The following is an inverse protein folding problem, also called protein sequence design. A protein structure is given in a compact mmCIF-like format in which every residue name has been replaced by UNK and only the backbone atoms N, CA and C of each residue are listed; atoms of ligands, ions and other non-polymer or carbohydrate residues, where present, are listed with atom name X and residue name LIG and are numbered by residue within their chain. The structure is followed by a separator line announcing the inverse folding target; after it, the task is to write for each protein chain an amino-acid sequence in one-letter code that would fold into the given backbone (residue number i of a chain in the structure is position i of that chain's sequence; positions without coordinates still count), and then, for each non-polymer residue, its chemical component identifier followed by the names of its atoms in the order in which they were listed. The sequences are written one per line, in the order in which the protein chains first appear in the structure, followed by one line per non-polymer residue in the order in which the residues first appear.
data_IF_243191612364
#
_entry.id   IF_243191612364
#
_cell.length_a   1.000
_cell.length_b   1.000
_cell.length_c   1.000
_cell.angle_alpha   90.00
_cell.angle_beta   90.00
_cell.angle_gamma   90.00
#
_symmetry.space_group_name_H-M   'P 1'
#
loop_
_entity.id
_entity.type
_entity.pdbx_description
1 polymer ?
#
# COMPACT_ATOMS: atom_id res chain seq x y z
N UNK A 1 -23.65 -0.42 11.07
CA UNK A 1 -23.07 -1.32 10.94
C UNK A 1 -21.59 -1.25 11.81
N UNK A 2 -21.46 -1.96 12.93
CA UNK A 2 -20.21 -1.58 13.48
C UNK A 2 -19.11 -2.10 13.04
N UNK A 3 -18.17 -1.64 13.33
CA UNK A 3 -16.58 -1.52 12.17
C UNK A 3 -15.84 -2.92 12.56
N UNK A 4 -15.99 -3.07 13.43
CA UNK A 4 -15.43 -4.69 14.58
C UNK A 4 -16.00 -5.63 13.55
N UNK A 5 -17.61 -5.72 13.68
CA UNK A 5 -17.81 -6.61 12.44
C UNK A 5 -17.25 -6.85 11.13
N UNK A 6 -16.78 -6.07 10.40
CA UNK A 6 -16.58 -5.98 8.93
C UNK A 6 -15.43 -6.92 8.83
N UNK A 7 -14.07 -6.10 9.73
CA UNK A 7 -12.72 -6.39 10.33
C UNK A 7 -12.40 -8.22 10.58
N UNK A 8 -13.74 -8.48 11.38
CA UNK A 8 -13.86 -10.17 12.22
C UNK A 8 -14.30 -10.85 10.46
N UNK A 9 -15.20 -10.46 9.90
CA UNK A 9 -15.75 -10.94 8.61
C UNK A 9 -14.74 -11.04 7.47
N UNK A 10 -14.05 -9.99 7.46
CA UNK A 10 -12.55 -10.53 6.52
C UNK A 10 -11.81 -10.85 6.89
N UNK A 11 -11.30 -11.26 8.15
CA UNK A 11 -10.54 -12.08 8.84
C UNK A 11 -10.36 -13.79 8.85
N UNK A 12 -12.02 -13.80 8.94
CA UNK A 12 -12.73 -14.91 8.72
C UNK A 12 -12.80 -15.30 7.63
N UNK A 13 -13.13 -14.70 6.60
CA UNK A 13 -12.73 -14.79 4.87
C UNK A 13 -11.38 -15.33 4.34
N UNK A 14 -10.25 -14.61 5.17
CA UNK A 14 -9.30 -14.77 4.87
C UNK A 14 -8.71 -15.93 5.44
N UNK A 15 -8.79 -16.23 6.60
CA UNK A 15 -8.72 -17.96 7.51
C UNK A 15 -9.42 -19.38 6.70
N UNK A 16 -10.58 -18.68 5.70
CA UNK A 16 -11.08 -20.11 5.07
C UNK A 16 -10.83 -20.14 3.59
N UNK A 17 -9.41 -19.24 3.20
CA UNK A 17 -8.95 -18.99 2.36
C UNK A 17 -7.61 -19.13 2.43
N UNK A 18 -7.01 -20.55 2.24
CA UNK A 18 -5.50 -20.21 3.25
C UNK A 18 -4.76 -20.30 1.48
N UNK A 19 -4.79 -20.24 0.72
CA UNK A 19 -4.38 -20.28 -0.71
C UNK A 19 -4.42 -18.33 -1.04
N UNK A 20 -5.21 -17.61 -0.52
CA UNK A 20 -5.39 -16.56 -1.00
C UNK A 20 -3.96 -15.71 -1.04
N UNK A 21 -3.20 -15.43 -1.86
CA UNK A 21 -2.75 -14.48 -2.16
C UNK A 21 -2.39 -13.12 -2.95
N UNK A 22 -3.75 -12.61 -2.96
CA UNK A 22 -3.78 -11.31 -3.74
C UNK A 22 -4.88 -11.11 -2.84
N UNK A 23 -4.97 -9.54 -1.88
CA UNK A 23 -6.22 -8.77 -1.81
C UNK A 23 -6.49 -7.40 -2.65
N UNK A 24 -7.32 -7.31 -3.26
CA UNK A 24 -7.80 -6.03 -4.00
C UNK A 24 -8.77 -5.33 -3.21
N UNK A 25 -8.52 -4.11 -2.60
CA UNK A 25 -9.90 -3.02 -1.88
C UNK A 25 -10.03 -2.04 -3.35
N UNK A 26 -11.39 -2.50 -3.40
CA UNK A 26 -11.61 -1.34 -4.71
C UNK A 26 -12.50 0.00 -3.64
N UNK A 27 -12.79 -0.20 -2.78
CA UNK A 27 -13.06 1.53 -1.65
C UNK A 27 -13.40 0.55 -0.57
N UNK A 28 -12.29 1.41 0.54
CA UNK A 28 -13.07 1.54 2.24
C UNK A 28 -13.64 3.16 2.30
N UNK A 29 -14.50 2.72 3.31
CA UNK A 29 -15.69 3.92 3.71
C UNK A 29 -14.43 5.37 4.48
N UNK A 30 -13.68 4.88 5.31
CA UNK A 30 -13.02 6.04 6.11
C UNK A 30 -11.53 5.76 5.95
N UNK A 31 -10.61 6.93 5.78
CA UNK A 31 -9.20 7.09 5.49
C UNK A 31 -8.88 6.57 6.73
N UNK A 32 -9.23 6.28 8.21
CA UNK A 32 -8.87 5.54 8.88
C UNK A 32 -9.02 4.01 9.70
N UNK A 33 -10.13 3.33 8.28
CA UNK A 33 -10.88 2.06 8.58
C UNK A 33 -9.78 1.35 7.40
N UNK A 34 -8.70 1.69 7.23
CA UNK A 34 -7.41 0.40 6.28
C UNK A 34 -7.15 -0.83 7.11
N UNK A 35 -7.77 -1.78 6.64
CA UNK A 35 -8.07 -2.85 8.04
C UNK A 35 -6.59 -3.80 7.86
N UNK A 36 -5.66 -3.07 8.47
CA UNK A 36 -3.75 -3.56 9.04
C UNK A 36 -4.24 -4.48 9.82
N UNK A 37 -5.30 -4.97 10.36
CA UNK A 37 -5.59 -5.84 11.26
C UNK A 37 -5.35 -7.18 10.66
N UNK A 38 -5.65 -7.32 9.28
CA UNK A 38 -5.82 -8.56 8.68
C UNK A 38 -4.56 -9.53 8.65
N UNK A 39 -4.70 -10.81 9.58
CA UNK A 39 -3.11 -11.29 9.69
C UNK A 39 -3.58 -12.88 8.48
N UNK A 40 -2.67 -12.59 7.32
CA UNK A 40 -3.30 -14.07 6.91
C UNK A 40 -1.48 -13.95 5.70
N UNK A 41 -1.16 -15.39 6.79
CA UNK A 41 0.31 -15.34 5.86
C UNK A 41 0.67 -15.65 4.63
N UNK A 42 -0.30 -16.15 3.64
CA UNK A 42 -0.17 -16.31 2.12
C UNK A 42 -0.49 -15.16 1.31
N UNK A 43 -1.10 -14.34 1.82
CA UNK A 43 -0.45 -12.59 1.16
C UNK A 43 0.77 -12.09 0.91
N UNK A 44 0.36 -11.69 -0.32
CA UNK A 44 1.66 -11.14 -1.17
C UNK A 44 1.52 -9.95 -1.95
N UNK A 45 0.88 -9.93 -2.47
CA UNK A 45 0.10 -9.11 -3.40
C UNK A 45 -0.95 -7.85 -2.65
N UNK A 46 -0.89 -6.39 -2.13
CA UNK A 46 -1.75 -6.19 -1.90
C UNK A 46 -2.23 -4.71 -3.26
N UNK A 47 -3.30 -4.27 -3.47
CA UNK A 47 -4.36 -3.53 -4.45
C UNK A 47 -4.78 -3.02 -3.44
N UNK A 48 -4.20 -1.47 -3.42
CA UNK A 48 -5.00 -0.55 -2.53
C UNK A 48 -5.29 0.64 -3.50
N UNK A 49 -5.24 0.74 -5.13
CA UNK A 49 -5.80 1.73 -5.45
C UNK A 49 -6.89 1.29 -5.43
N UNK A 50 -8.20 2.78 -5.05
CA UNK A 50 -9.26 3.37 -5.35
C UNK A 50 -9.56 4.55 -5.97
N UNK A 51 -10.67 4.54 -6.25
CA UNK A 51 -11.36 6.14 -6.72
C UNK A 51 -11.28 7.13 -5.44
N UNK A 52 -10.27 8.24 -5.50
CA UNK A 52 -10.35 8.83 -4.36
C UNK A 52 -9.67 8.78 -3.23
N UNK A 53 -8.50 7.43 -3.63
CA UNK A 53 -8.09 6.66 -2.08
C UNK A 53 -6.54 7.52 -1.97
N UNK A 54 -6.42 8.42 -0.99
CA UNK A 54 -4.55 8.63 -1.23
C UNK A 54 -4.29 8.58 0.25
N UNK A 55 -3.35 7.89 0.05
CA UNK A 55 -2.44 7.47 1.49
C UNK A 55 -1.84 8.92 2.00
N UNK A 56 -1.85 9.01 3.56
CA UNK A 56 -0.68 10.18 4.21
C UNK A 56 0.52 9.33 4.68
N UNK A 57 1.72 9.59 5.19
CA UNK A 57 2.68 9.38 6.15
C UNK A 57 2.52 8.49 6.87
N UNK A 58 1.56 8.63 7.67
CA UNK A 58 0.68 7.99 9.04
C UNK A 58 0.47 6.92 8.66
N UNK A 59 -0.25 6.62 7.69
CA UNK A 59 -1.20 5.76 6.87
C UNK A 59 -0.07 4.74 6.42
N UNK A 60 1.12 5.12 5.38
CA UNK A 60 2.11 4.68 4.99
C UNK A 60 2.49 4.08 5.99
N UNK A 61 3.13 4.83 7.04
CA UNK A 61 3.47 3.89 8.08
C UNK A 61 3.19 2.67 9.10
N UNK A 62 1.66 3.15 9.36
CA UNK A 62 0.95 1.83 9.69
C UNK A 62 0.90 0.72 8.69
N UNK A 63 0.74 0.64 8.00
CA UNK A 63 1.03 -0.01 6.27
C UNK A 63 2.18 -0.91 6.55
N UNK A 64 3.64 0.17 6.55
CA UNK A 64 4.51 -0.58 6.80
C UNK A 64 4.65 -1.65 7.91
N UNK A 65 4.03 -1.22 8.64
CA UNK A 65 4.39 -2.09 10.42
C UNK A 65 3.56 -2.78 10.20
N UNK A 66 2.62 -3.03 9.37
CA UNK A 66 1.24 -4.28 9.59
C UNK A 66 1.58 -5.56 9.55
N UNK A 67 0.99 -6.42 10.05
CA UNK A 67 1.25 -7.77 9.73
C UNK A 67 1.51 -8.08 7.85
N UNK A 68 0.08 -7.82 7.34
CA UNK A 68 -0.05 -7.70 5.92
C UNK A 68 1.27 -7.04 5.15
N UNK A 69 1.09 -5.90 5.31
CA UNK A 69 2.55 -5.30 5.18
C UNK A 69 4.30 -5.23 5.09
N UNK A 70 4.81 -6.54 6.06
CA UNK A 70 5.60 -6.89 6.22
C UNK A 70 5.84 -7.95 5.59
N UNK A 71 4.77 -8.78 4.95
CA UNK A 71 5.11 -9.58 4.14
C UNK A 71 4.45 -9.74 2.65
N UNK A 72 4.41 -8.25 2.64
CA UNK A 72 3.72 -7.55 1.11
C UNK A 72 4.99 -7.81 -0.15
N UNK A 73 4.59 -8.27 -0.61
CA UNK A 73 6.05 -8.52 -1.74
C UNK A 73 5.72 -7.54 -3.13
N UNK A 74 4.06 -7.22 -3.18
CA UNK A 74 3.79 -6.31 -4.60
C UNK A 74 2.68 -5.35 -4.11
N UNK A 75 2.74 -3.97 -3.56
CA UNK A 75 1.87 -3.14 -3.56
C UNK A 75 1.73 -2.53 -4.98
N UNK A 76 -0.04 -2.19 -5.05
CA UNK A 76 0.21 -1.17 -5.64
C UNK A 76 -1.01 0.00 -4.57
N UNK A 77 -0.46 1.39 -4.58
CA UNK A 77 -0.82 2.37 -3.95
C UNK A 77 -0.88 4.11 -4.30
N UNK A 78 -1.47 4.37 -3.75
CA UNK A 78 -1.72 5.87 -4.49
C UNK A 78 -1.04 6.54 -2.93
N UNK A 79 0.27 8.03 -2.63
CA UNK A 79 0.18 8.10 -1.76
C UNK A 79 0.29 9.91 -1.95
N UNK A 80 0.19 10.45 -1.15
CA UNK A 80 -0.26 12.02 -1.17
C UNK A 80 2.02 12.94 -1.12
N UNK A 81 2.13 12.07 -1.00
CA UNK A 81 4.18 12.90 -0.36
C UNK A 81 4.94 11.56 -1.34
N UNK A 82 6.29 12.45 -2.02
CA UNK A 82 6.74 11.34 -2.34
C UNK A 82 7.86 10.79 -1.88
N UNK A 83 8.15 11.49 -0.37
CA UNK A 83 8.58 10.67 0.59
C UNK A 83 8.18 9.50 1.35
N UNK A 84 6.90 9.63 1.09
CA UNK A 84 5.94 7.89 1.90
C UNK A 84 6.57 7.17 1.04
N UNK A 85 6.73 7.05 -0.60
CA UNK A 85 7.27 6.03 -1.55
C UNK A 85 8.55 5.33 -0.61
N UNK A 86 9.61 6.36 -0.40
CA UNK A 86 10.84 6.13 0.11
C UNK A 86 10.75 5.21 1.88
N UNK A 87 9.67 5.72 2.29
CA UNK A 87 9.65 5.27 3.25
C UNK A 87 8.82 3.80 3.52
N UNK A 88 8.30 3.38 2.18
CA UNK A 88 7.56 2.24 2.21
C UNK A 88 8.70 1.19 1.85
N UNK A 89 9.44 1.80 0.81
CA UNK A 89 10.71 1.03 0.32
C UNK A 89 11.51 0.69 1.83
N UNK A 90 12.04 1.07 2.71
CA UNK A 90 12.71 1.30 3.31
C UNK A 90 12.17 0.17 4.59
N UNK A 91 10.91 0.15 4.92
CA UNK A 91 9.94 -0.45 5.68
C UNK A 91 9.74 -1.64 5.83
N UNK A 92 9.23 -2.09 4.23
CA UNK A 92 8.47 -3.25 3.51
C UNK A 92 9.48 -4.33 3.38
N UNK A 93 10.39 -4.94 4.12
CA UNK A 93 11.06 -5.44 3.84
C UNK A 93 11.35 -6.79 2.63
N UNK A 94 9.96 -7.23 2.37
CA UNK A 94 9.52 -8.37 1.77
C UNK A 94 9.22 -7.64 0.20
N UNK A 95 8.96 -6.29 0.00
CA UNK A 95 8.56 -5.55 -1.03
C UNK A 95 9.47 -5.57 -2.43
N UNK A 96 9.16 -6.63 -2.94
CA UNK A 96 9.76 -6.87 -4.54
C UNK A 96 8.98 -6.02 -5.96
N UNK A 97 8.35 -5.20 -5.56
CA UNK A 97 7.44 -4.53 -7.00
C UNK A 97 6.35 -3.27 -6.14
N UNK A 98 6.53 -2.18 -6.27
CA UNK A 98 5.46 -1.01 -6.05
C UNK A 98 5.63 -0.46 -7.10
N UNK A 99 3.62 -0.34 -7.05
CA UNK A 99 3.30 0.30 -8.56
C UNK A 99 2.67 1.89 -7.61
N UNK A 100 3.06 2.63 -7.76
CA UNK A 100 2.76 4.02 -7.07
C UNK A 100 2.28 4.71 -7.76
N UNK A 101 1.43 5.53 -7.43
CA UNK A 101 0.81 7.24 -8.27
C UNK A 101 1.10 8.12 -6.98
N UNK A 102 1.32 9.50 -7.24
CA UNK A 102 2.05 10.66 -6.30
C UNK A 102 0.56 11.47 -6.69
N UNK A 103 0.03 11.82 -5.60
CA UNK A 103 -1.46 13.08 -6.13
C UNK A 103 -0.47 14.32 -5.84
N UNK A 104 0.45 14.90 -5.94
CA UNK A 104 0.98 16.29 -5.73
C UNK A 104 0.31 16.74 -6.77
N UNK A 105 0.03 18.43 -6.56
CA UNK A 105 -1.80 19.36 -7.06
C UNK A 105 -1.14 19.86 -8.62
N UNK A 106 0.03 19.18 -8.98
CA UNK A 106 0.20 19.45 -10.39
C UNK A 106 -0.34 18.61 -11.21
N UNK A 107 -0.34 19.28 -12.73
CA UNK A 107 -1.04 18.29 -13.64
C UNK A 107 0.10 16.98 -13.87
N UNK A 108 -0.91 15.99 -14.24
CA UNK A 108 -0.54 14.25 -14.41
C UNK A 108 0.64 14.08 -14.80
N UNK A 109 0.83 14.98 -16.30
CA UNK A 109 2.02 14.41 -16.86
C UNK A 109 3.30 15.13 -16.49
N UNK A 110 3.31 16.28 -15.94
CA UNK A 110 4.75 16.89 -15.34
C UNK A 110 5.33 16.23 -14.34
N UNK A 111 4.07 15.68 -13.59
CA UNK A 111 4.16 14.85 -12.35
C UNK A 111 4.76 13.47 -12.24
N UNK A 112 4.67 12.63 -13.53
CA UNK A 112 5.66 11.44 -13.81
C UNK A 112 6.65 11.44 -13.95
N UNK A 113 7.45 12.25 -14.57
CA UNK A 113 9.02 12.47 -15.09
C UNK A 113 9.32 13.60 -13.98
N UNK A 114 8.88 14.36 -13.43
CA UNK A 114 9.83 14.81 -12.42
C UNK A 114 9.66 13.49 -11.12
N UNK A 115 8.84 12.55 -11.24
CA UNK A 115 8.47 11.78 -10.02
C UNK A 115 9.52 10.74 -10.59
N UNK A 116 9.94 10.27 -11.66
CA UNK A 116 10.96 8.90 -12.28
C UNK A 116 12.35 9.75 -12.18
N UNK A 117 12.58 10.97 -12.13
CA UNK A 117 14.05 11.91 -12.09
C UNK A 117 14.11 11.56 -10.58
N UNK A 118 13.02 11.88 -9.72
CA UNK A 118 13.26 11.81 -7.92
C UNK A 118 13.90 10.52 -7.78
N UNK A 119 12.80 9.68 -7.93
CA UNK A 119 13.24 8.41 -7.80
C UNK A 119 14.91 7.73 -7.89
N UNK A 120 15.31 8.32 -9.09
CA UNK A 120 16.22 7.99 -9.81
C UNK A 120 18.02 8.58 -8.72
N UNK A 121 17.37 9.38 -8.22
CA UNK A 121 18.32 10.38 -7.22
C UNK A 121 18.17 9.76 -6.00
N UNK A 122 16.84 9.21 -5.08
CA UNK A 122 16.85 8.86 -3.71
C UNK A 122 16.64 7.13 -3.30
N UNK A 123 16.48 6.35 -4.35
CA UNK A 123 16.43 5.11 -4.36
C UNK A 123 17.93 4.85 -4.55
N UNK A 124 18.14 3.21 -3.49
CA UNK A 124 19.26 2.50 -3.65
C UNK A 124 19.50 2.08 -5.27
N UNK A 125 21.10 1.62 -5.54
CA UNK A 125 21.27 1.42 -6.18
C UNK A 125 20.81 0.09 -6.86
N UNK A 126 20.09 -0.87 -6.07
CA UNK A 126 19.78 -2.18 -5.68
C UNK A 126 18.35 -2.29 -6.15
N UNK A 127 17.61 -1.06 -6.14
CA UNK A 127 16.39 -0.74 -6.84
C UNK A 127 16.24 -0.55 -8.98
N UNK A 128 14.90 -1.16 -9.23
CA UNK A 128 15.25 -0.60 -10.71
C UNK A 128 13.56 -0.04 -10.55
N UNK A 129 13.50 1.35 -11.31
CA UNK A 129 12.32 1.96 -11.79
C UNK A 129 11.92 1.41 -13.33
#
# INVERSE_FOLDING_TARGET
MDLIDIHSKLQILCDRSPHLHSLKFFSWFAQDEFPFGIKHSSIRQLDLQGPNIVYNQQQCLELSRSFIGQQCEVLFITVKQRTDIIDLINNMKNLRALIVQCTKTMSMQKENENLLEWLQQHLPMTCSI
#
